data_IF_786997293577
#
_entry.id   IF_786997293577
#
_cell.length_a   1.000
_cell.length_b   1.000
_cell.length_c   1.000
_cell.angle_alpha   90.00
_cell.angle_beta   90.00
_cell.angle_gamma   90.00
#
_symmetry.space_group_name_H-M   'P 1'
#
loop_
_entity.id
_entity.type
_entity.pdbx_description
1 polymer ?
#
# COMPACT_ATOMS: atom_id res chain seq x y z
N UNK A 1 7.56 0.65 22.96
CA UNK A 1 6.41 0.49 22.63
C UNK A 1 5.25 0.97 22.26
N UNK A 2 4.46 0.67 21.57
CA UNK A 2 3.81 1.31 20.52
C UNK A 2 2.58 1.77 20.41
N UNK A 3 2.15 3.08 20.27
CA UNK A 3 1.13 4.57 20.67
C UNK A 3 0.04 2.70 20.01
N UNK A 4 -0.91 2.89 20.99
CA UNK A 4 -2.43 2.69 20.87
C UNK A 4 -3.40 3.33 20.07
N UNK A 5 -3.71 2.83 18.64
CA UNK A 5 -4.35 3.39 17.87
C UNK A 5 -5.76 3.31 17.91
N UNK A 6 -6.43 4.40 18.00
CA UNK A 6 -7.44 4.53 18.41
C UNK A 6 -8.84 4.39 17.02
N UNK A 7 -8.90 3.45 16.15
CA UNK A 7 -9.59 3.58 14.99
C UNK A 7 -10.88 4.05 15.18
N UNK A 8 -11.65 4.06 15.69
CA UNK A 8 -13.12 4.68 16.29
C UNK A 8 -12.76 5.83 16.06
N UNK A 9 -12.15 6.76 16.52
CA UNK A 9 -11.95 8.16 16.59
C UNK A 9 -11.40 8.69 15.26
N UNK A 10 -10.25 8.12 14.78
CA UNK A 10 -9.57 8.32 13.38
C UNK A 10 -10.98 8.25 12.51
N UNK A 11 -12.07 7.20 12.44
CA UNK A 11 -13.35 6.96 11.89
C UNK A 11 -14.09 8.71 12.06
N UNK A 12 -14.44 9.04 13.27
CA UNK A 12 -14.94 10.30 13.43
C UNK A 12 -14.38 11.88 12.98
N UNK A 13 -13.03 11.40 13.07
CA UNK A 13 -12.08 12.50 12.65
C UNK A 13 -11.33 13.47 13.20
N UNK A 14 -11.53 12.54 14.48
CA UNK A 14 -10.15 13.08 15.65
C UNK A 14 -9.04 13.42 14.78
N UNK A 15 -8.63 14.70 14.59
CA UNK A 15 -7.32 14.80 14.22
C UNK A 15 -5.85 14.06 14.93
N UNK A 16 -6.14 14.17 16.58
CA UNK A 16 -4.68 13.73 17.08
C UNK A 16 -4.55 12.38 16.87
N UNK A 17 -5.90 11.71 16.81
CA UNK A 17 -6.13 9.96 16.61
C UNK A 17 -5.22 9.73 15.03
N UNK A 18 -5.81 10.01 14.25
CA UNK A 18 -5.27 10.23 13.02
C UNK A 18 -3.31 10.97 13.00
N UNK A 19 -3.27 11.57 13.66
CA UNK A 19 -1.74 12.00 13.29
C UNK A 19 -1.24 10.73 14.48
N UNK A 20 -1.60 9.74 15.54
CA UNK A 20 -0.85 9.16 15.56
C UNK A 20 -1.23 7.51 14.91
N UNK A 21 -2.24 7.50 14.29
CA UNK A 21 -2.29 6.31 13.20
C UNK A 21 -1.69 6.62 11.98
N UNK A 22 -1.06 8.11 11.55
CA UNK A 22 -0.50 8.35 10.73
C UNK A 22 1.39 8.00 11.00
N UNK A 23 1.34 8.16 12.09
CA UNK A 23 2.80 8.36 12.55
C UNK A 23 3.34 7.07 13.21
N UNK A 24 2.58 5.88 13.39
CA UNK A 24 2.69 4.27 13.26
C UNK A 24 2.53 3.70 11.97
N UNK A 25 1.59 3.77 11.12
CA UNK A 25 1.82 3.11 9.57
C UNK A 25 2.98 3.70 9.01
N UNK A 26 2.97 5.35 8.96
CA UNK A 26 4.29 6.07 7.72
C UNK A 26 5.09 5.22 7.78
N UNK A 27 6.49 4.92 8.66
CA UNK A 27 7.32 4.18 8.01
C UNK A 27 7.26 2.74 7.39
N UNK A 28 5.91 1.88 8.08
CA UNK A 28 5.45 0.55 7.56
C UNK A 28 5.43 0.28 6.25
N UNK A 29 4.58 1.45 5.97
CA UNK A 29 3.74 1.64 4.54
C UNK A 29 5.05 2.20 3.36
N UNK A 30 6.29 3.22 4.31
CA UNK A 30 7.42 3.29 3.43
C UNK A 30 8.53 2.38 3.22
N UNK A 31 8.20 1.42 4.35
CA UNK A 31 9.34 0.09 4.04
C UNK A 31 8.90 -0.43 3.09
N UNK A 32 7.23 -0.75 3.15
CA UNK A 32 6.59 -1.90 1.89
C UNK A 32 7.01 -0.94 0.49
N UNK A 33 6.45 0.15 0.47
CA UNK A 33 6.74 0.90 -1.11
C UNK A 33 8.04 0.83 -1.34
N UNK A 34 9.13 0.88 -0.60
CA UNK A 34 10.52 1.26 -1.42
C UNK A 34 10.93 -0.38 -1.72
N UNK A 35 10.09 -1.08 -1.71
CA UNK A 35 10.41 -2.95 -2.07
C UNK A 35 10.26 -2.58 -3.80
N UNK A 36 8.98 -1.84 -4.09
CA UNK A 36 8.81 -1.84 -5.14
C UNK A 36 8.87 -0.45 -6.26
N UNK A 37 9.57 0.89 -5.63
CA UNK A 37 9.29 1.99 -6.15
C UNK A 37 9.93 2.42 -5.42
N UNK A 38 10.56 3.40 -6.13
CA UNK A 38 12.19 4.51 -5.64
C UNK A 38 11.14 4.96 -4.29
N UNK A 39 11.98 5.93 -4.03
CA UNK A 39 11.89 6.60 -2.50
C UNK A 39 10.89 7.59 -2.92
N UNK A 40 10.98 8.41 -3.89
CA UNK A 40 9.94 9.84 -4.26
C UNK A 40 8.58 9.52 -4.61
N UNK A 41 8.80 8.12 -5.89
CA UNK A 41 7.59 7.62 -6.02
C UNK A 41 6.97 6.59 -4.63
N UNK A 42 7.83 6.23 -3.81
CA UNK A 42 6.98 5.91 -2.46
C UNK A 42 6.50 6.92 -1.69
N UNK A 43 7.02 8.07 -1.60
CA UNK A 43 6.49 8.90 -0.82
C UNK A 43 4.98 9.53 -1.24
N UNK A 44 5.09 9.30 -2.52
CA UNK A 44 3.13 10.24 -3.32
C UNK A 44 2.94 9.06 -3.07
N UNK A 45 2.68 7.63 -3.24
CA UNK A 45 1.99 6.79 -2.99
C UNK A 45 1.58 6.21 -1.79
N UNK A 46 2.29 6.26 -0.34
CA UNK A 46 1.92 6.11 0.75
C UNK A 46 0.88 7.56 1.22
N UNK A 47 1.78 8.82 0.78
CA UNK A 47 0.46 10.14 1.27
C UNK A 47 -0.64 9.99 0.63
N UNK A 48 -0.99 9.34 -0.82
CA UNK A 48 -2.20 8.98 -1.41
C UNK A 48 -2.71 7.83 -0.80
N UNK A 49 -2.68 7.05 0.06
CA UNK A 49 -3.48 6.12 0.77
C UNK A 49 -3.69 6.56 2.20
N UNK A 50 -2.73 7.11 2.47
CA UNK A 50 -3.25 7.99 3.31
C UNK A 50 -4.13 9.14 3.86
N UNK A 51 -4.57 9.98 2.32
CA UNK A 51 -5.49 11.10 2.21
C UNK A 51 -6.35 10.37 1.66
N UNK A 52 -6.44 8.89 1.06
CA UNK A 52 -7.74 8.78 0.65
C UNK A 52 -8.46 7.85 1.43
N UNK A 53 -7.51 7.56 2.35
CA UNK A 53 -8.22 6.58 3.62
C UNK A 53 -8.96 7.60 4.67
N UNK A 54 -8.46 8.70 4.77
CA UNK A 54 -9.10 10.11 5.61
C UNK A 54 -10.44 10.37 4.56
N UNK A 55 -10.39 10.24 3.58
CA UNK A 55 -11.33 10.96 3.00
C UNK A 55 -12.79 9.93 2.86
N UNK A 56 -12.15 8.42 3.00
CA UNK A 56 -13.29 7.60 3.07
C UNK A 56 -13.38 6.58 3.91
N UNK A 57 -12.79 7.44 5.59
CA UNK A 57 -12.51 6.94 6.92
C UNK A 57 -13.95 5.91 7.36
N UNK A 58 -15.25 6.72 6.70
CA UNK A 58 -16.14 6.35 7.26
C UNK A 58 -16.90 4.89 6.91
N UNK A 59 -16.63 4.22 5.56
CA UNK A 59 -17.30 3.36 4.98
C UNK A 59 -15.39 2.50 4.76
N UNK A 60 -15.00 2.78 5.33
CA UNK A 60 -13.73 1.77 4.92
C UNK A 60 -13.43 0.99 6.62
N UNK A 61 -14.10 -0.31 6.89
CA UNK A 61 -14.27 -0.85 7.80
C UNK A 61 -13.71 -2.12 8.09
N UNK A 62 -12.27 -2.43 7.75
CA UNK A 62 -11.49 -3.46 7.85
C UNK A 62 -11.26 -4.25 9.08
N UNK A 63 -11.63 -5.59 9.09
CA UNK A 63 -11.02 -6.32 10.37
C UNK A 63 -9.81 -6.06 11.04
N UNK A 64 -8.99 -5.90 9.60
CA UNK A 64 -7.80 -5.86 9.92
C UNK A 64 -7.05 -5.07 9.33
N UNK A 65 -7.08 -3.34 10.16
CA UNK A 65 -6.17 -2.13 9.18
C UNK A 65 -5.06 -1.62 8.80
N UNK A 66 -4.13 -2.60 9.00
CA UNK A 66 -3.08 -2.69 8.93
C UNK A 66 -2.40 -3.68 7.49
N UNK A 67 -3.30 -4.16 7.57
CA UNK A 67 -3.49 -5.74 6.18
C UNK A 67 -4.29 -5.01 5.54
N UNK A 68 -4.79 -4.13 5.63
CA UNK A 68 -5.74 -3.77 4.93
C UNK A 68 -5.10 -2.24 3.72
N UNK A 69 -4.46 -1.69 4.74
CA UNK A 69 -3.34 -0.58 4.03
C UNK A 69 -2.27 -1.39 3.12
N UNK A 70 -1.94 -2.11 3.98
CA UNK A 70 -0.82 -3.28 3.08
C UNK A 70 -1.42 -3.59 1.79
N UNK A 71 -2.22 -4.24 1.49
CA UNK A 71 -2.90 -4.40 0.72
C UNK A 71 -3.41 -3.25 -0.31
N UNK A 72 -3.81 -2.35 0.30
CA UNK A 72 -4.09 -1.11 -0.45
C UNK A 72 -2.25 -0.57 -1.69
N UNK A 73 -1.37 -0.40 -0.40
CA UNK A 73 -0.63 0.36 -1.26
C UNK A 73 0.29 -0.60 -2.00
N UNK A 74 -0.12 -2.14 -1.56
CA UNK A 74 0.96 -2.60 -2.66
C UNK A 74 0.07 -2.64 -4.26
N UNK A 75 -1.60 -2.90 -4.36
CA UNK A 75 -1.83 -2.41 -5.42
C UNK A 75 -1.27 -1.08 -6.10
N UNK A 76 -1.53 0.07 -5.23
CA UNK A 76 -0.70 1.08 -5.82
C UNK A 76 0.20 0.97 -6.42
N UNK A 77 0.95 0.61 -6.07
CA UNK A 77 2.58 0.04 -6.35
C UNK A 77 2.95 -0.42 -7.46
N UNK A 78 1.63 -1.91 -7.22
CA UNK A 78 1.55 -2.29 -8.64
C UNK A 78 1.29 -1.50 -10.30
N UNK A 79 0.49 -1.14 -9.77
CA UNK A 79 -0.42 0.16 -10.84
C UNK A 79 0.51 0.72 -11.40
N UNK A 80 1.27 1.77 -10.10
CA UNK A 80 2.26 2.66 -10.74
C UNK A 80 3.46 1.68 -11.84
N UNK A 81 3.98 0.51 -11.45
CA UNK A 81 4.82 -0.41 -11.84
C UNK A 81 4.42 -0.69 -13.83
N UNK A 82 3.01 -1.17 -13.80
CA UNK A 82 1.93 -1.12 -14.96
C UNK A 82 2.31 -0.12 -15.65
N UNK A 83 1.72 1.62 -15.10
CA UNK A 83 2.18 2.35 -16.15
C UNK A 83 3.09 2.75 -16.84
N UNK A 84 4.51 2.29 -16.26
CA UNK A 84 5.83 2.20 -16.65
C UNK A 84 6.12 1.33 -17.66
N UNK A 85 4.94 0.09 -17.63
CA UNK A 85 5.27 -0.77 -18.44
C UNK A 85 5.02 -0.35 -20.36
N UNK A 86 4.25 0.89 -20.54
CA UNK A 86 3.84 1.44 -21.59
C UNK A 86 5.01 2.15 -22.25
N UNK A 87 5.86 2.43 -21.01
CA UNK A 87 7.16 3.40 -21.72
C UNK A 87 7.98 2.47 -22.15
N UNK A 88 8.52 1.68 -20.75
CA UNK A 88 9.20 0.26 -21.17
C UNK A 88 9.17 -1.21 -20.73
N UNK A 89 8.52 -1.55 -21.80
CA UNK A 89 7.84 -3.00 -21.42
C UNK A 89 8.92 -4.13 -20.89
N UNK A 90 9.52 -4.15 -21.11
CA UNK A 90 10.40 -5.07 -20.85
C UNK A 90 11.00 -4.79 -19.66
N UNK A 91 11.64 -3.85 -19.19
CA UNK A 91 11.99 -3.29 -17.82
C UNK A 91 10.62 -3.59 -16.97
N UNK A 92 9.68 -3.18 -17.17
CA UNK A 92 8.98 -3.12 -16.75
C UNK A 92 8.09 -4.48 -15.89
N UNK A 93 8.15 -5.35 -16.86
CA UNK A 93 7.86 -6.70 -16.81
C UNK A 93 8.89 -7.27 -15.88
N UNK A 94 10.12 -7.14 -16.36
CA UNK A 94 11.22 -7.67 -14.90
C UNK A 94 10.59 -7.20 -13.77
N UNK A 95 10.85 -5.87 -13.31
CA UNK A 95 10.45 -5.20 -12.34
C UNK A 95 9.39 -6.00 -11.39
N UNK A 96 8.32 -6.04 -12.17
CA UNK A 96 7.19 -6.51 -11.67
C UNK A 96 7.67 -8.25 -10.78
N UNK A 97 8.04 -8.93 -11.74
CA UNK A 97 8.32 -9.82 -11.20
C UNK A 97 8.99 -10.21 -9.84
N UNK A 98 10.35 -9.23 -9.70
CA UNK A 98 11.02 -8.80 -8.62
C UNK A 98 10.31 -8.43 -7.33
N UNK A 99 9.25 -7.64 -7.85
CA UNK A 99 8.74 -7.36 -6.75
C UNK A 99 7.28 -8.50 -6.16
N UNK A 100 6.87 -8.93 -7.34
CA UNK A 100 6.39 -10.29 -6.70
C UNK A 100 7.15 -11.59 -5.91
N UNK A 101 8.36 -11.53 -6.24
CA UNK A 101 9.25 -12.56 -5.53
C UNK A 101 9.50 -11.94 -4.19
N UNK A 102 10.25 -10.82 -3.95
CA UNK A 102 9.93 -10.05 -2.85
C UNK A 102 8.63 -10.06 -1.81
N UNK A 103 7.73 -9.58 -2.27
CA UNK A 103 6.51 -9.83 -1.24
C UNK A 103 6.54 -11.18 -0.84
N UNK A 104 6.25 -12.19 -2.09
CA UNK A 104 5.66 -13.56 -1.93
C UNK A 104 6.93 -14.05 -0.47
N UNK A 105 8.27 -13.73 -1.18
CA UNK A 105 9.34 -14.29 0.11
C UNK A 105 8.68 -14.03 1.64
N UNK A 106 7.95 -12.91 1.80
CA UNK A 106 7.71 -12.48 3.50
C UNK A 106 6.43 -12.85 4.00
N UNK A 107 5.39 -12.68 2.73
CA UNK A 107 3.89 -12.74 3.31
C UNK A 107 3.02 -13.74 1.91
N UNK A 108 2.91 -15.06 2.76
CA UNK A 108 1.91 -15.78 1.86
C UNK A 108 0.43 -15.89 1.66
N UNK A 109 0.37 -14.67 2.44
CA UNK A 109 -1.40 -14.00 2.53
C UNK A 109 -1.76 -13.58 1.57
N UNK A 110 -0.83 -12.89 0.49
CA UNK A 110 -0.91 -11.66 0.08
C UNK A 110 -0.53 -11.99 -1.36
N UNK A 111 -0.22 -13.75 -1.41
CA UNK A 111 -0.26 -13.72 -3.08
C UNK A 111 -1.21 -13.82 -3.68
N UNK A 112 -2.63 -14.03 -3.23
CA UNK A 112 -3.47 -14.44 -4.14
C UNK A 112 -3.87 -13.19 -4.47
N UNK A 113 -3.85 -11.95 -4.02
CA UNK A 113 -4.15 -10.27 -4.00
C UNK A 113 -3.16 -10.20 -5.00
N UNK A 114 -1.67 -9.97 -4.66
CA UNK A 114 -0.60 -10.12 -5.84
C UNK A 114 -0.98 -10.39 -7.09
N UNK A 115 -1.17 -11.26 -7.83
CA UNK A 115 -1.34 -12.82 -8.41
C UNK A 115 -3.26 -11.58 -9.18
N UNK A 116 -3.84 -12.00 -8.51
CA UNK A 116 -5.31 -11.26 -8.99
C UNK A 116 -5.11 -10.10 -9.53
N UNK A 117 -3.75 -9.22 -9.03
CA UNK A 117 -3.91 -7.53 -9.63
C UNK A 117 -3.29 -7.54 -10.83
N UNK A 118 -2.09 -8.57 -10.79
CA UNK A 118 -1.14 -8.73 -11.98
C UNK A 118 -1.92 -9.30 -13.16
N UNK A 119 -2.77 -10.43 -12.93
CA UNK A 119 -3.29 -10.98 -14.15
C UNK A 119 -4.87 -9.99 -14.66
N UNK A 120 -5.37 -9.53 -14.02
CA UNK A 120 -6.35 -8.38 -14.27
C UNK A 120 -5.54 -7.40 -15.46
N UNK A 121 -4.24 -6.73 -14.34
CA UNK A 121 -3.61 -5.74 -15.18
C UNK A 121 -3.08 -6.11 -16.55
N UNK A 122 -2.54 -7.43 -16.29
CA UNK A 122 -1.77 -7.78 -18.04
C UNK A 122 -3.05 -8.06 -19.23
N UNK A 123 -4.04 -8.10 -18.58
CA UNK A 123 -4.84 -8.73 -20.02
C UNK A 123 -5.16 -7.85 -20.80
#
# INVERSE_FOLDING_TARGET
MEAKIDIEKVRKGDHAAFKTFFECFYPKLMALACRFVDEQVAKDLVQEVFTSYWEQKKVIQPDNIQSFLFKWLQNSCLNHIKHQMVVDEYESRVRIAEARIAFWGESTDSNDVLRSVINQDLR
#
